data_IF_924019719819
#
_entry.id   IF_924019719819
#
_cell.length_a   1.000
_cell.length_b   1.000
_cell.length_c   1.000
_cell.angle_alpha   90.00
_cell.angle_beta   90.00
_cell.angle_gamma   90.00
#
_symmetry.space_group_name_H-M   'P 1'
#
loop_
_entity.id
_entity.type
_entity.pdbx_description
1 polymer ?
#
# COMPACT_ATOMS: atom_id res chain seq x y z
N UNK A 1 0.17 12.53 15.04
CA UNK A 1 1.13 12.69 13.90
C UNK A 1 0.89 14.50 14.34
N UNK A 2 1.94 15.46 14.52
CA UNK A 2 1.70 16.90 14.21
C UNK A 2 1.28 17.55 12.27
N UNK A 3 0.74 18.39 12.72
CA UNK A 3 0.23 18.47 11.21
C UNK A 3 1.74 19.12 11.10
N UNK A 4 2.54 19.97 11.67
CA UNK A 4 3.90 19.93 10.76
C UNK A 4 4.46 18.66 10.26
N UNK A 5 4.34 17.93 10.65
CA UNK A 5 4.99 16.43 10.23
C UNK A 5 4.28 16.13 8.57
N UNK A 6 3.32 16.55 8.88
CA UNK A 6 1.78 15.58 7.67
C UNK A 6 2.36 16.61 6.48
N UNK A 7 2.58 18.18 6.45
CA UNK A 7 3.42 18.84 5.45
C UNK A 7 4.20 18.40 5.14
N UNK A 8 5.73 17.84 5.92
CA UNK A 8 6.95 17.25 5.38
C UNK A 8 6.69 16.09 4.26
N UNK A 9 5.46 14.96 5.00
CA UNK A 9 5.52 14.01 4.41
C UNK A 9 4.50 14.12 2.75
N UNK A 10 4.05 15.43 3.03
CA UNK A 10 3.35 15.53 1.34
C UNK A 10 4.52 16.37 1.20
N UNK A 11 5.47 16.71 1.02
CA UNK A 11 6.58 17.31 0.22
C UNK A 11 6.96 16.01 -0.33
N UNK A 12 7.65 14.82 0.60
CA UNK A 12 7.90 14.19 0.59
C UNK A 12 7.76 12.78 -0.31
N UNK A 13 6.08 13.01 -0.27
CA UNK A 13 5.51 11.94 -1.27
C UNK A 13 4.91 12.80 -2.67
N UNK A 14 5.39 13.43 -3.35
CA UNK A 14 5.05 14.86 -4.44
C UNK A 14 6.15 15.01 -4.43
N UNK A 15 6.87 15.62 -4.35
CA UNK A 15 8.34 15.92 -4.69
C UNK A 15 9.50 15.07 -4.27
N UNK A 16 9.59 14.40 -3.99
CA UNK A 16 10.60 13.35 -3.22
C UNK A 16 11.83 14.32 -2.53
N UNK A 17 11.63 14.94 -2.49
CA UNK A 17 12.60 15.98 -1.55
C UNK A 17 11.70 16.68 -0.17
N UNK A 18 12.53 16.90 0.94
CA UNK A 18 12.11 17.62 2.11
C UNK A 18 12.73 18.58 2.76
N UNK A 19 12.27 19.81 2.57
CA UNK A 19 12.65 21.37 3.21
C UNK A 19 12.85 21.32 3.88
N UNK A 20 14.05 21.64 4.87
CA UNK A 20 14.70 22.28 6.65
C UNK A 20 15.15 23.36 6.33
N UNK A 21 14.97 23.91 7.37
CA UNK A 21 15.28 25.47 7.95
C UNK A 21 15.22 25.28 9.03
N UNK A 22 16.75 25.16 9.31
CA UNK A 22 17.35 25.38 10.72
C UNK A 22 18.07 26.57 10.60
N UNK A 23 18.24 27.35 12.01
CA UNK A 23 19.07 28.71 12.19
C UNK A 23 19.19 29.37 11.05
N UNK A 24 18.02 29.62 10.37
CA UNK A 24 17.95 30.79 9.12
C UNK A 24 18.61 30.16 7.95
N UNK A 25 19.30 28.76 7.95
CA UNK A 25 19.72 28.04 6.68
C UNK A 25 18.79 27.60 6.52
N UNK A 26 17.96 27.81 4.68
CA UNK A 26 17.48 26.55 3.97
C UNK A 26 17.98 25.51 3.06
N UNK A 27 17.57 24.37 3.54
CA UNK A 27 18.26 23.20 2.72
C UNK A 27 17.53 22.57 1.99
N UNK A 28 17.62 21.54 0.84
CA UNK A 28 16.55 20.77 0.46
C UNK A 28 17.06 19.45 0.12
N UNK A 29 16.73 18.37 0.98
CA UNK A 29 17.36 17.06 0.86
C UNK A 29 16.09 16.21 -0.02
N UNK A 30 17.17 14.98 -0.92
CA UNK A 30 16.23 14.42 -1.95
C UNK A 30 15.71 12.95 -0.64
N UNK A 31 14.54 12.96 -0.68
CA UNK A 31 13.99 12.10 -0.38
C UNK A 31 13.27 10.89 -1.15
N UNK A 32 13.90 10.07 -2.07
CA UNK A 32 13.01 9.05 -2.88
C UNK A 32 13.17 7.68 -2.37
N UNK A 33 12.09 7.72 -1.51
CA UNK A 33 11.69 6.64 -0.19
C UNK A 33 10.47 6.13 -0.35
N UNK A 34 10.02 4.73 -0.15
CA UNK A 34 8.25 4.14 -0.19
C UNK A 34 8.02 4.24 1.27
N UNK A 35 6.57 4.34 1.11
CA UNK A 35 5.75 5.24 2.62
C UNK A 35 4.63 3.86 2.85
N UNK A 36 5.20 3.74 3.68
CA UNK A 36 4.48 2.69 4.86
C UNK A 36 3.90 3.35 5.90
N UNK A 37 2.46 3.46 5.98
CA UNK A 37 1.67 4.06 7.20
C UNK A 37 1.07 3.34 8.13
N UNK A 38 0.61 3.23 9.18
CA UNK A 38 -0.05 2.54 9.61
C UNK A 38 -0.56 3.89 10.88
N UNK A 39 -2.19 3.14 10.86
CA UNK A 39 -3.05 4.26 11.76
C UNK A 39 -3.65 3.49 12.21
N UNK A 40 -4.48 4.10 13.22
CA UNK A 40 -5.42 3.30 13.96
C UNK A 40 -6.93 4.52 13.76
N UNK A 41 -7.94 4.15 13.77
CA UNK A 41 -9.18 4.66 14.15
C UNK A 41 -9.98 5.83 14.48
N UNK A 42 -9.83 7.20 14.71
CA UNK A 42 -9.71 8.03 15.68
C UNK A 42 -10.59 7.88 16.81
N UNK A 43 -11.76 6.53 16.54
CA UNK A 43 -12.76 6.45 18.11
C UNK A 43 -12.37 5.04 18.33
N UNK A 44 -11.21 4.66 18.06
CA UNK A 44 -10.63 3.44 18.78
C UNK A 44 -11.00 2.47 18.13
N UNK A 45 -12.12 2.71 17.60
CA UNK A 45 -13.09 1.31 16.87
C UNK A 45 -13.47 1.58 15.50
N UNK A 46 -12.93 0.49 14.17
CA UNK A 46 -13.13 0.92 13.11
C UNK A 46 -14.77 1.02 13.10
N UNK A 47 -15.61 2.03 12.40
CA UNK A 47 -16.86 1.51 11.86
C UNK A 47 -17.55 1.71 11.05
N UNK A 48 -17.62 0.59 10.45
CA UNK A 48 -18.54 0.27 9.37
C UNK A 48 -19.26 1.30 8.33
N UNK A 49 -20.05 1.90 9.71
CA UNK A 49 -20.68 2.24 9.23
C UNK A 49 -20.52 4.06 8.26
N UNK A 50 -19.19 4.76 8.30
CA UNK A 50 -18.64 5.38 8.22
C UNK A 50 -17.45 5.69 6.98
N UNK A 51 -17.17 6.07 5.87
CA UNK A 51 -16.11 6.36 5.05
C UNK A 51 -14.82 5.81 6.08
N UNK A 52 -14.14 5.04 4.81
CA UNK A 52 -12.42 5.36 5.64
C UNK A 52 -11.98 6.56 6.06
N UNK A 53 -12.00 7.49 5.20
CA UNK A 53 -11.81 8.71 5.74
C UNK A 53 -12.26 9.17 6.87
N UNK A 54 -13.66 9.16 7.37
CA UNK A 54 -14.12 9.73 8.33
C UNK A 54 -13.14 8.75 9.64
N UNK A 55 -12.96 7.62 9.39
CA UNK A 55 -12.40 6.57 10.24
C UNK A 55 -10.86 7.06 10.76
N UNK A 56 -10.47 7.62 9.67
CA UNK A 56 -8.41 7.91 9.96
C UNK A 56 -8.40 9.04 10.37
N UNK A 57 -9.57 10.11 10.06
CA UNK A 57 -8.97 11.91 9.82
C UNK A 57 -7.66 12.25 8.91
N UNK A 58 -7.51 11.16 8.48
CA UNK A 58 -6.11 11.50 7.16
C UNK A 58 -7.06 12.92 6.09
N UNK A 59 -5.79 13.72 5.81
CA UNK A 59 -6.98 14.72 4.94
C UNK A 59 -6.79 13.97 3.24
N UNK A 60 -7.59 14.27 2.51
CA UNK A 60 -8.12 14.11 1.16
C UNK A 60 -6.95 14.14 0.13
N UNK A 61 -6.10 14.86 0.30
CA UNK A 61 -4.57 15.23 -0.26
C UNK A 61 -3.49 13.78 -0.02
N UNK A 62 -3.18 13.35 1.24
CA UNK A 62 -2.70 12.68 1.82
C UNK A 62 -3.51 11.23 1.30
N UNK A 63 -4.41 11.20 1.42
CA UNK A 63 -5.07 9.64 1.00
C UNK A 63 -5.04 9.08 -0.32
N UNK A 64 -4.88 10.71 -0.94
CA UNK A 64 -4.87 10.76 -2.86
C UNK A 64 -3.67 9.74 -3.47
N UNK A 65 -2.45 10.03 -2.40
CA UNK A 65 -0.80 9.97 -2.67
C UNK A 65 -0.94 8.25 -2.36
N UNK A 66 -1.74 7.39 -1.40
CA UNK A 66 -1.07 5.78 -1.32
C UNK A 66 -1.76 5.51 -2.54
N UNK A 67 -0.99 4.37 -2.50
CA UNK A 67 -1.67 3.24 -3.55
C UNK A 67 -2.51 2.45 -3.41
N UNK A 68 -2.11 2.20 -2.20
CA UNK A 68 -3.05 0.82 -1.64
C UNK A 68 -3.31 1.04 -0.13
N UNK A 69 -4.25 0.62 0.55
CA UNK A 69 -5.28 0.30 1.76
C UNK A 69 -5.34 -0.73 2.16
N UNK A 70 -4.91 -0.86 3.27
CA UNK A 70 -5.48 -2.73 3.95
C UNK A 70 -6.14 -2.23 5.13
N UNK A 71 -7.41 -2.34 4.98
CA UNK A 71 -8.22 -1.94 6.40
C UNK A 71 -8.65 -3.66 7.30
N UNK A 72 -7.90 -3.23 8.50
CA UNK A 72 -7.76 -4.81 9.11
C UNK A 72 -8.85 -4.66 10.42
N UNK A 73 -9.13 -5.53 10.32
CA UNK A 73 -10.67 -5.17 11.21
C UNK A 73 -11.03 -6.38 12.47
N UNK A 74 -10.83 -6.08 13.74
CA UNK A 74 -11.00 -6.95 15.19
C UNK A 74 -12.31 -7.29 14.98
N UNK A 75 -12.51 -9.15 14.37
CA UNK A 75 -13.53 -9.52 14.41
C UNK A 75 -13.70 -10.55 15.82
N UNK A 76 -14.66 -10.46 16.51
CA UNK A 76 -14.73 -11.39 17.62
C UNK A 76 -14.54 -12.80 16.90
N UNK A 77 -14.46 -13.82 16.74
CA UNK A 77 -14.45 -15.25 16.52
C UNK A 77 -13.20 -15.81 17.46
N UNK A 78 -14.26 -16.77 18.51
CA UNK A 78 -13.90 -17.76 19.62
C UNK A 78 -12.88 -18.58 18.88
N UNK A 79 -12.57 -19.04 17.95
CA UNK A 79 -11.62 -19.86 17.12
C UNK A 79 -10.22 -18.99 17.15
N UNK A 80 -10.15 -17.99 15.97
CA UNK A 80 -9.24 -17.18 15.79
C UNK A 80 -8.50 -16.57 17.21
N UNK A 81 -9.11 -16.12 18.18
CA UNK A 81 -9.01 -15.35 18.92
C UNK A 81 -7.54 -16.88 19.95
N UNK A 82 -8.74 -17.35 20.49
CA UNK A 82 -7.86 -18.82 20.76
C UNK A 82 -6.46 -19.07 20.18
N UNK A 83 -6.48 -19.27 18.85
CA UNK A 83 -5.51 -19.53 18.63
C UNK A 83 -4.27 -18.58 18.37
N UNK A 84 -4.85 -16.99 18.33
CA UNK A 84 -3.88 -16.24 18.81
C UNK A 84 -3.51 -15.75 19.86
N UNK A 85 -4.29 -15.89 21.08
CA UNK A 85 -3.92 -15.62 22.00
C UNK A 85 -2.92 -17.23 22.63
N UNK A 86 -3.48 -18.48 22.13
CA UNK A 86 -2.33 -19.54 22.15
C UNK A 86 -0.63 -18.90 21.50
N UNK A 87 -0.91 -18.87 20.39
CA UNK A 87 0.64 -18.68 19.61
C UNK A 87 1.50 -17.06 20.48
N UNK A 88 0.68 -16.14 21.24
CA UNK A 88 1.39 -14.99 22.09
C UNK A 88 1.75 -15.86 23.25
N UNK A 89 1.29 -16.83 23.85
CA UNK A 89 1.42 -17.38 25.21
C UNK A 89 2.29 -18.27 24.57
N UNK A 90 2.59 -19.39 23.24
CA UNK A 90 3.50 -19.88 23.56
C UNK A 90 4.85 -19.28 23.04
N UNK A 91 4.68 -17.98 21.80
CA UNK A 91 6.08 -17.09 22.05
C UNK A 91 6.82 -16.83 23.08
N UNK A 92 5.91 -16.28 24.29
CA UNK A 92 6.60 -16.08 25.79
C UNK A 92 6.59 -16.86 26.51
N UNK A 93 6.62 -18.47 26.38
CA UNK A 93 7.13 -19.79 26.90
C UNK A 93 8.36 -19.84 25.95
N UNK A 94 8.76 -19.10 25.31
CA UNK A 94 9.63 -19.83 23.81
C UNK A 94 9.78 -21.12 23.50
N UNK A 95 8.70 -21.71 23.46
CA UNK A 95 7.99 -22.61 22.93
C UNK A 95 8.02 -22.57 20.90
N UNK A 96 8.34 -21.42 20.77
CA UNK A 96 8.44 -21.03 19.41
C UNK A 96 9.29 -21.51 18.48
N UNK A 97 10.42 -21.39 19.59
CA UNK A 97 11.80 -22.15 19.10
C UNK A 97 12.09 -23.00 18.68
N UNK A 98 11.02 -24.35 19.01
CA UNK A 98 11.03 -25.34 18.92
C UNK A 98 10.26 -25.72 17.43
N UNK A 99 9.59 -24.83 17.21
CA UNK A 99 8.87 -25.21 15.76
C UNK A 99 9.42 -24.56 14.40
N UNK A 100 10.17 -24.00 14.87
CA UNK A 100 11.16 -22.95 13.79
C UNK A 100 11.47 -24.23 12.56
N UNK A 101 10.99 -25.33 12.53
CA UNK A 101 10.95 -26.40 11.29
C UNK A 101 9.66 -25.64 10.09
N UNK A 102 8.78 -25.29 10.26
CA UNK A 102 7.43 -24.51 9.43
C UNK A 102 8.22 -23.59 8.73
N UNK A 103 9.74 -22.53 9.12
CA UNK A 103 10.40 -21.60 8.36
C UNK A 103 10.58 -22.38 6.54
N UNK A 104 9.88 -22.56 5.24
CA UNK A 104 10.70 -22.84 4.29
C UNK A 104 11.47 -22.32 3.79
N UNK A 105 11.68 -20.82 4.26
CA UNK A 105 12.73 -20.11 3.90
C UNK A 105 13.34 -19.40 4.98
N UNK A 106 14.90 -18.54 5.04
CA UNK A 106 15.42 -18.23 5.66
C UNK A 106 15.07 -16.77 5.43
N UNK A 107 15.41 -15.83 6.97
CA UNK A 107 15.25 -14.42 6.25
C UNK A 107 16.55 -14.01 5.22
N UNK A 108 17.78 -15.00 5.07
CA UNK A 108 19.07 -14.73 4.10
C UNK A 108 18.35 -15.02 2.72
N UNK A 109 17.58 -16.13 2.65
CA UNK A 109 17.16 -17.00 1.36
C UNK A 109 16.20 -15.39 0.82
N UNK A 110 15.00 -14.99 1.66
CA UNK A 110 14.31 -13.64 1.26
C UNK A 110 14.85 -12.52 0.76
N UNK A 111 15.83 -12.33 1.56
CA UNK A 111 16.62 -11.33 0.90
C UNK A 111 17.71 -11.46 -0.33
N UNK A 112 18.17 -12.45 -0.51
CA UNK A 112 18.90 -12.98 -1.91
C UNK A 112 17.33 -12.62 -3.11
N UNK A 113 16.56 -13.35 -2.50
CA UNK A 113 15.45 -12.90 -3.50
C UNK A 113 14.88 -11.71 -4.09
N UNK A 114 14.72 -10.82 -2.84
CA UNK A 114 14.24 -9.42 -3.01
C UNK A 114 15.50 -8.68 -3.78
N UNK A 115 16.83 -9.09 -3.45
CA UNK A 115 18.11 -8.81 -4.39
C UNK A 115 17.82 -8.94 -5.78
N UNK A 116 17.75 -10.14 -6.24
CA UNK A 116 17.41 -10.72 -7.59
C UNK A 116 16.48 -10.04 -8.10
N UNK A 117 15.32 -9.91 -7.48
CA UNK A 117 14.23 -9.32 -7.98
C UNK A 117 14.05 -8.10 -8.92
N UNK A 118 15.10 -7.31 -7.74
CA UNK A 118 15.14 -5.89 -7.97
C UNK A 118 16.52 -5.85 -9.01
N UNK A 119 16.63 -6.74 -10.00
CA UNK A 119 17.56 -6.58 -11.26
C UNK A 119 16.90 -6.48 -12.34
N UNK A 120 15.68 -6.95 -12.36
CA UNK A 120 14.56 -7.09 -13.52
C UNK A 120 14.23 -5.19 -13.69
N UNK A 121 13.83 -5.26 -14.80
CA UNK A 121 13.15 -4.36 -14.97
C UNK A 121 11.82 -4.18 -16.20
N UNK A 122 10.50 -5.13 -15.67
CA UNK A 122 9.62 -5.44 -16.59
C UNK A 122 9.76 -3.94 -17.59
N UNK A 123 8.66 -4.29 -18.81
CA UNK A 123 8.49 -3.75 -19.67
C UNK A 123 6.49 -3.94 -19.78
N UNK A 124 6.38 -3.05 -20.01
CA UNK A 124 4.65 -3.06 -20.39
C UNK A 124 4.39 -4.01 -21.67
N UNK A 125 3.16 -4.68 -21.62
CA UNK A 125 3.31 -5.42 -22.99
C UNK A 125 2.24 -4.46 -23.77
N UNK A 126 1.71 -4.46 -25.27
CA UNK A 126 0.45 -3.52 -25.19
C UNK A 126 -0.56 -4.21 -25.34
N UNK A 127 -0.70 -5.47 -25.01
CA UNK A 127 -2.18 -5.42 -24.40
C UNK A 127 -2.15 -5.43 -23.13
N UNK A 128 -0.81 -5.29 -22.09
CA UNK A 128 -1.43 -4.49 -20.99
C UNK A 128 -1.64 -3.33 -20.80
N UNK A 129 -1.26 -2.70 -21.75
CA UNK A 129 -0.98 -0.97 -22.00
C UNK A 129 -2.76 -0.81 -22.14
N UNK A 130 -3.24 -1.70 -23.00
CA UNK A 130 -4.88 -1.80 -23.74
C UNK A 130 -5.84 -1.82 -22.52
N UNK A 131 -5.45 -3.02 -21.88
CA UNK A 131 -6.10 -3.20 -20.03
C UNK A 131 -6.17 -1.91 -19.43
N UNK A 132 -5.02 -1.60 -19.00
CA UNK A 132 -4.78 -0.52 -18.00
C UNK A 132 -5.69 0.50 -18.80
N UNK A 133 -5.66 1.11 -20.32
CA UNK A 133 -6.42 2.55 -20.49
C UNK A 133 -7.80 1.57 -20.65
N UNK A 134 -8.08 0.76 -20.49
CA UNK A 134 -9.78 0.01 -20.28
C UNK A 134 -10.16 0.47 -18.73
N UNK A 135 -9.23 0.03 -18.29
CA UNK A 135 -9.85 -0.03 -16.53
C UNK A 135 -9.57 1.44 -15.99
N UNK A 136 -8.80 2.46 -16.24
CA UNK A 136 -8.97 3.26 -16.12
C UNK A 136 -10.13 4.39 -17.03
N UNK A 137 -10.46 3.68 -17.61
CA UNK A 137 -12.18 4.65 -18.42
C UNK A 137 -13.10 4.30 -17.45
N UNK A 138 -12.86 2.87 -17.07
CA UNK A 138 -13.80 1.90 -16.33
C UNK A 138 -13.87 2.78 -14.97
N UNK A 139 -13.27 2.82 -14.47
CA UNK A 139 -12.94 3.39 -12.95
C UNK A 139 -13.68 4.72 -13.36
N UNK A 140 -12.94 5.63 -13.87
CA UNK A 140 -13.68 7.64 -14.29
C UNK A 140 -15.21 7.15 -14.46
N UNK A 141 -15.75 6.17 -15.32
CA UNK A 141 -17.01 5.80 -15.77
C UNK A 141 -18.09 5.36 -14.15
N UNK A 142 -17.46 4.89 -13.40
CA UNK A 142 -18.10 4.25 -12.31
C UNK A 142 -17.73 5.59 -11.59
N UNK A 143 -16.77 6.47 -11.52
CA UNK A 143 -17.20 7.70 -10.58
C UNK A 143 -17.92 8.46 -11.00
N UNK A 144 -18.23 8.85 -12.41
CA UNK A 144 -19.35 9.62 -12.78
C UNK A 144 -21.06 9.05 -12.55
N UNK A 145 -20.60 8.10 -12.34
CA UNK A 145 -22.31 7.65 -12.19
C UNK A 145 -22.44 7.50 -10.92
N UNK A 146 -21.51 7.23 -9.76
CA UNK A 146 -22.24 6.91 -8.50
C UNK A 146 -21.74 8.40 -7.84
N UNK A 147 -22.26 9.68 -8.51
CA UNK A 147 -22.66 11.24 -7.81
C UNK A 147 -21.71 11.68 -6.91
N UNK A 148 -22.24 12.67 -6.59
CA UNK A 148 -21.58 13.53 -5.01
C UNK A 148 -21.01 12.48 -3.63
N UNK A 149 -21.43 11.17 -3.72
CA UNK A 149 -20.92 10.42 -2.74
C UNK A 149 -19.59 9.34 -2.90
N UNK A 150 -19.06 9.79 -3.97
CA UNK A 150 -17.46 9.23 -3.81
C UNK A 150 -16.65 9.86 -2.68
N UNK A 151 -15.78 9.21 -1.83
CA UNK A 151 -15.13 9.89 -1.09
C UNK A 151 -14.03 10.52 -1.73
N UNK A 152 -12.95 10.24 -3.09
CA UNK A 152 -12.16 10.85 -3.69
C UNK A 152 -12.46 10.19 -4.85
N UNK A 153 -12.33 11.39 -5.51
CA UNK A 153 -12.41 11.66 -7.61
C UNK A 153 -11.19 10.64 -7.97
N UNK A 154 -11.36 9.78 -8.83
CA UNK A 154 -10.44 9.09 -9.42
C UNK A 154 -9.82 10.34 -10.85
N UNK A 155 -8.26 10.27 -10.09
CA UNK A 155 -7.43 11.10 -10.80
C UNK A 155 -6.30 10.33 -11.77
N UNK A 156 -5.66 11.21 -12.78
CA UNK A 156 -4.30 10.01 -13.40
C UNK A 156 -3.16 9.81 -11.78
N UNK A 157 -3.79 9.98 -11.18
CA UNK A 157 -2.05 9.17 -9.98
C UNK A 157 -2.78 7.39 -9.70
N UNK A 158 -4.33 6.85 -10.23
CA UNK A 158 -4.84 5.68 -9.96
C UNK A 158 -4.29 5.05 -11.25
N UNK A 159 -4.01 5.82 -12.30
CA UNK A 159 -3.55 5.32 -13.60
C UNK A 159 -2.08 4.85 -12.88
N UNK A 160 -1.39 5.97 -12.69
CA UNK A 160 0.34 5.44 -12.29
C UNK A 160 0.21 4.61 -11.03
N UNK A 161 -0.62 4.25 -10.48
CA UNK A 161 -0.66 3.71 -9.07
C UNK A 161 -0.64 2.01 -9.94
N UNK A 162 -1.23 2.14 -10.69
CA UNK A 162 -1.80 0.56 -11.04
C UNK A 162 -0.68 0.24 -12.20
N UNK A 163 0.20 0.90 -13.11
CA UNK A 163 1.22 0.84 -13.31
C UNK A 163 2.16 0.44 -12.50
N UNK A 164 2.13 0.85 -11.62
CA UNK A 164 3.68 0.84 -10.45
C UNK A 164 3.43 -0.77 -9.78
N UNK A 165 1.97 -0.64 -9.54
CA UNK A 165 1.60 -1.96 -9.13
C UNK A 165 1.80 -2.79 -9.98
N UNK A 166 1.33 -3.03 -11.05
CA UNK A 166 1.97 -4.09 -12.13
C UNK A 166 3.64 -4.23 -12.03
N UNK A 167 4.12 -3.56 -12.68
CA UNK A 167 5.30 -3.70 -12.46
C UNK A 167 6.45 -4.11 -11.27
N UNK A 168 6.04 -3.72 -10.02
CA UNK A 168 5.89 -4.47 -9.13
C UNK A 168 5.93 -5.95 -8.60
N UNK A 169 4.34 -6.38 -9.28
CA UNK A 169 3.79 -7.61 -9.10
C UNK A 169 4.94 -8.40 -10.56
N UNK A 170 5.30 -7.91 -11.40
CA UNK A 170 5.96 -8.46 -12.37
C UNK A 170 7.53 -8.73 -11.90
N UNK A 171 8.46 -7.90 -11.49
CA UNK A 171 9.65 -8.02 -10.54
C UNK A 171 9.09 -8.87 -9.06
N UNK A 172 8.57 -8.92 -8.50
CA UNK A 172 7.55 -10.47 -7.51
C UNK A 172 7.83 -11.65 -8.30
N UNK A 173 7.29 -11.48 -9.33
CA UNK A 173 7.25 -12.80 -10.47
C UNK A 173 8.54 -12.84 -11.22
N UNK A 174 9.53 -12.40 -10.80
CA UNK A 174 11.14 -12.17 -12.05
C UNK A 174 11.01 -12.50 -13.39
N UNK A 175 9.77 -11.71 -13.72
CA UNK A 175 8.99 -11.66 -15.21
C UNK A 175 9.60 -10.28 -15.79
N UNK A 176 9.92 -10.16 -17.19
CA UNK A 176 10.78 -9.05 -18.03
C UNK A 176 9.71 -8.26 -18.53
N UNK A 177 8.69 -8.86 -18.42
CA UNK A 177 7.34 -7.88 -19.31
C UNK A 177 6.22 -7.92 -18.26
N UNK A 178 5.29 -7.09 -18.26
CA UNK A 178 3.70 -6.71 -17.44
C UNK A 178 2.64 -7.51 -18.67
N UNK A 179 2.77 -8.59 -18.08
CA UNK A 179 1.20 -9.61 -18.46
C UNK A 179 0.30 -8.58 -18.44
N UNK A 180 -1.18 -9.41 -19.27
CA UNK A 180 -2.46 -8.87 -19.15
C UNK A 180 -2.86 -9.26 -17.74
N UNK A 181 -2.77 -10.31 -17.82
CA UNK A 181 -2.69 -10.89 -16.02
C UNK A 181 -2.70 -10.61 -15.04
N UNK A 182 -1.39 -10.09 -14.69
CA UNK A 182 -0.76 -9.25 -13.87
C UNK A 182 -1.56 -7.88 -13.79
N UNK A 183 -1.81 -6.99 -14.90
CA UNK A 183 -2.48 -6.24 -14.90
C UNK A 183 -4.09 -6.31 -14.03
N UNK A 184 -4.81 -7.45 -14.79
CA UNK A 184 -6.02 -7.84 -13.89
C UNK A 184 -5.72 -8.30 -12.42
N UNK A 185 -5.15 -9.08 -12.42
CA UNK A 185 -4.40 -9.38 -10.39
C UNK A 185 -5.02 -7.88 -9.87
N UNK A 186 -4.10 -6.54 -10.27
CA UNK A 186 -4.02 -6.00 -9.23
C UNK A 186 -5.50 -4.81 -9.46
N UNK A 187 -5.91 -5.09 -10.73
CA UNK A 187 -7.44 -4.71 -10.74
C UNK A 187 -8.69 -5.07 -9.96
N UNK A 188 -8.47 -6.41 -9.80
CA UNK A 188 -9.43 -7.24 -8.69
C UNK A 188 -9.33 -6.85 -7.77
N UNK A 189 -8.07 -6.87 -6.72
CA UNK A 189 -8.32 -6.69 -5.64
C UNK A 189 -8.22 -4.94 -5.11
N UNK A 190 -9.40 -4.07 -6.01
CA UNK A 190 -9.37 -2.81 -5.77
C UNK A 190 -11.18 -2.35 -5.44
N UNK A 191 -12.01 -3.67 -5.56
CA UNK A 191 -13.11 -3.81 -5.05
C UNK A 191 -13.53 -3.52 -3.15
#
# INVERSE_FOLDING_TARGET
>A
MDIRDQVAIHEAMEQQTISITKAGVKATLNARTSILAAANPISGRYDRSKSLRQNIGLSAPIMSRFDLFFVLIDECNDIVDYAIARSIVDLHMGLLGLDSTRMVYSADDIRRYIAFARCFKPKISMDAMQTMVEEYKRMRQRDASSGAKSAWRITVRQLESLIRLSEATARLHCADTVSETVCLLNTGNRR
#
